data_IF_076140025407
#
_entry.id   IF_076140025407
#
_cell.length_a   1.000
_cell.length_b   1.000
_cell.length_c   1.000
_cell.angle_alpha   90.00
_cell.angle_beta   90.00
_cell.angle_gamma   90.00
#
_symmetry.space_group_name_H-M   'P 1'
#
loop_
_entity.id
_entity.type
_entity.pdbx_description
1 polymer ?
#
# COMPACT_ATOMS: atom_id res chain seq x y z
N UNK A 1 -5.95 20.02 4.37
CA UNK A 1 -7.15 20.11 2.94
C UNK A 1 -7.38 18.81 2.73
N UNK A 2 -7.06 18.08 1.91
CA UNK A 2 -6.82 17.02 1.59
C UNK A 2 -7.69 15.49 2.96
N UNK A 3 -6.99 15.48 3.76
CA UNK A 3 -7.30 14.38 4.83
C UNK A 3 -8.44 14.78 5.61
N UNK A 4 -8.86 16.16 5.28
CA UNK A 4 -10.18 16.47 5.97
C UNK A 4 -11.52 16.28 5.07
N UNK A 5 -11.40 15.90 4.17
CA UNK A 5 -12.02 16.05 3.33
C UNK A 5 -12.09 13.85 3.50
N UNK A 6 -10.89 13.36 3.22
CA UNK A 6 -11.61 12.11 3.84
C UNK A 6 -11.91 11.77 5.04
N UNK A 7 -11.69 12.60 5.75
CA UNK A 7 -12.45 12.25 7.05
C UNK A 7 -13.74 12.52 7.03
N UNK A 8 -14.12 13.78 6.32
CA UNK A 8 -16.04 13.92 5.75
C UNK A 8 -16.34 12.62 5.45
N UNK A 9 -15.62 11.63 4.36
CA UNK A 9 -15.95 10.96 3.78
C UNK A 9 -15.81 9.62 4.72
N UNK A 10 -15.35 9.20 5.62
CA UNK A 10 -15.08 8.04 6.39
C UNK A 10 -16.42 8.30 7.69
N UNK A 11 -17.00 9.70 7.31
CA UNK A 11 -18.46 10.00 8.05
C UNK A 11 -19.60 9.22 7.52
N UNK A 12 -19.77 10.04 5.86
CA UNK A 12 -20.51 10.45 5.25
C UNK A 12 -21.15 9.27 4.60
N UNK A 13 -19.91 8.20 4.18
CA UNK A 13 -20.12 7.11 3.14
C UNK A 13 -20.67 5.42 4.35
N UNK A 14 -20.08 5.53 5.63
CA UNK A 14 -21.12 4.76 6.56
C UNK A 14 -22.22 4.60 6.59
N UNK A 15 -22.75 6.16 6.35
CA UNK A 15 -24.08 6.73 6.58
C UNK A 15 -25.21 6.05 5.25
N UNK A 16 -24.65 5.79 4.11
CA UNK A 16 -24.67 5.34 2.81
C UNK A 16 -24.62 3.72 2.84
N UNK A 17 -24.08 3.05 3.74
CA UNK A 17 -23.22 1.98 3.79
C UNK A 17 -22.24 1.46 2.71
N UNK A 18 -21.65 2.32 2.28
CA UNK A 18 -20.15 2.44 1.72
C UNK A 18 -19.56 2.68 2.26
N UNK A 19 -18.78 1.80 1.97
CA UNK A 19 -17.22 1.59 2.73
C UNK A 19 -16.25 2.71 2.03
N UNK A 20 -15.86 3.19 2.88
CA UNK A 20 -14.61 4.89 2.98
C UNK A 20 -13.26 3.74 2.78
N UNK A 21 -12.17 4.09 2.24
CA UNK A 21 -11.01 3.19 2.15
C UNK A 21 -9.71 3.71 1.71
N UNK A 22 -9.07 3.43 3.07
CA UNK A 22 -7.54 4.55 2.98
C UNK A 22 -6.62 3.38 1.86
N UNK A 23 -7.15 3.48 1.24
CA UNK A 23 -5.96 2.39 -0.03
C UNK A 23 -6.20 3.08 -1.56
N UNK A 24 -5.25 3.03 -2.02
CA UNK A 24 -4.83 2.94 -3.63
C UNK A 24 -5.59 1.87 -4.12
N UNK A 25 -5.64 2.34 -5.81
CA UNK A 25 -6.19 1.64 -6.57
C UNK A 25 -6.07 1.91 -7.88
N UNK A 26 -6.18 0.32 -8.38
CA UNK A 26 -5.85 -0.07 -9.82
C UNK A 26 -6.92 -1.08 -10.76
N UNK A 27 -7.04 -0.99 -11.80
CA UNK A 27 -7.56 -2.05 -12.87
C UNK A 27 -7.23 -2.43 -14.13
N UNK A 28 -7.12 -3.86 -14.58
CA UNK A 28 -6.52 -4.66 -15.21
C UNK A 28 -7.13 -4.23 -16.12
N UNK A 29 -6.56 -5.35 -18.00
CA UNK A 29 -7.18 -5.08 -19.12
C UNK A 29 -8.71 -5.62 -19.07
N UNK A 30 -8.56 -6.42 -18.25
CA UNK A 30 -10.06 -7.59 -18.31
C UNK A 30 -11.01 -7.12 -17.03
N UNK A 31 -11.16 -5.60 -16.37
CA UNK A 31 -11.83 -5.14 -15.76
C UNK A 31 -11.52 -5.51 -14.30
N UNK A 32 -10.24 -6.29 -13.92
CA UNK A 32 -10.28 -6.58 -12.39
C UNK A 32 -10.14 -5.83 -11.85
N UNK A 33 -10.37 -5.24 -11.01
CA UNK A 33 -9.79 -4.25 -9.67
C UNK A 33 -8.96 -4.72 -8.47
N UNK A 34 -7.70 -4.16 -8.63
CA UNK A 34 -6.88 -4.31 -7.20
C UNK A 34 -7.26 -3.03 -6.14
N UNK A 35 -7.32 -3.28 -5.06
CA UNK A 35 -6.94 -2.09 -3.73
C UNK A 35 -6.09 -2.24 -2.90
N UNK A 36 -4.73 -1.42 -2.53
CA UNK A 36 -3.90 -1.51 -1.63
C UNK A 36 -4.03 -0.65 -0.35
N UNK A 37 -4.76 -0.96 1.13
CA UNK A 37 -4.50 -0.55 1.69
C UNK A 37 -3.61 -0.36 2.55
N UNK A 38 -2.99 0.72 3.47
CA UNK A 38 -1.70 1.31 3.69
C UNK A 38 -1.43 2.47 4.39
N UNK A 39 -1.16 2.71 5.26
CA UNK A 39 -0.58 4.46 5.86
C UNK A 39 0.36 4.77 4.50
N UNK A 40 0.40 6.45 4.93
CA UNK A 40 1.55 6.85 4.34
C UNK A 40 3.17 6.42 3.85
N UNK A 41 3.52 6.29 2.79
CA UNK A 41 4.74 5.61 2.96
C UNK A 41 5.17 4.05 2.92
N UNK A 42 4.05 3.49 2.82
CA UNK A 42 3.97 1.98 3.00
C UNK A 42 3.95 1.26 1.56
N UNK A 43 3.90 1.99 0.35
CA UNK A 43 4.07 1.49 -0.69
C UNK A 43 2.58 1.64 -1.86
N UNK A 44 1.25 2.22 -1.35
CA UNK A 44 0.53 2.50 -1.51
C UNK A 44 0.44 3.38 -3.32
N UNK A 45 1.48 4.32 -3.91
CA UNK A 45 1.35 5.18 -4.79
C UNK A 45 2.12 4.11 -5.60
N UNK A 46 3.20 4.06 -5.17
CA UNK A 46 4.38 3.11 -6.11
C UNK A 46 3.87 1.92 -6.75
N UNK A 47 2.97 0.87 -5.96
CA UNK A 47 2.19 0.33 -6.26
C UNK A 47 1.02 0.17 -7.32
N UNK A 48 0.75 1.02 -7.01
CA UNK A 48 -0.92 1.07 -7.83
C UNK A 48 -0.32 1.69 -9.26
N UNK A 49 0.66 2.64 -9.53
CA UNK A 49 1.49 3.17 -10.53
C UNK A 49 1.97 1.40 -11.08
N UNK A 50 0.95 0.89 -12.12
CA UNK A 50 1.58 -0.21 -12.54
C UNK A 50 1.21 0.06 -14.11
N UNK A 51 2.63 -0.17 -14.93
CA UNK A 51 2.65 -0.03 -16.76
C UNK A 51 1.91 -1.36 -16.99
N UNK A 52 1.01 -2.07 -16.19
CA UNK A 52 0.06 -2.73 -17.22
C UNK A 52 -1.23 -2.53 -16.58
N UNK A 53 -1.26 -1.55 -15.79
CA UNK A 53 -2.52 -1.32 -15.38
C UNK A 53 -3.12 0.19 -15.12
N UNK A 54 -4.30 0.39 -15.15
CA UNK A 54 -5.08 1.84 -15.33
C UNK A 54 -5.26 2.03 -14.36
N UNK A 55 -4.70 3.07 -13.78
CA UNK A 55 -4.36 4.01 -12.23
C UNK A 55 -6.30 4.62 -11.98
N UNK A 56 -6.67 4.11 -11.08
CA UNK A 56 -8.28 4.68 -10.52
C UNK A 56 -7.45 5.94 -9.52
N UNK A 57 -6.73 5.31 -8.80
CA UNK A 57 -6.24 6.46 -7.75
C UNK A 57 -4.72 6.23 -6.62
N UNK A 58 -4.20 6.85 -6.40
CA UNK A 58 -3.26 6.72 -5.26
C UNK A 58 -3.45 6.51 -3.88
N UNK A 59 -4.64 6.95 -3.37
CA UNK A 59 -4.50 7.17 -1.70
C UNK A 59 -6.19 6.92 -1.30
N UNK A 60 -7.44 7.47 -1.85
CA UNK A 60 -8.58 7.81 -1.26
C UNK A 60 -10.01 6.97 -2.33
N UNK A 61 -10.46 5.92 -1.73
CA UNK A 61 -11.43 5.30 -2.44
C UNK A 61 -12.64 5.13 -1.55
N UNK A 62 -13.72 4.73 -2.13
CA UNK A 62 -14.69 4.21 -1.83
C UNK A 62 -15.34 3.07 -2.54
N UNK A 63 -15.94 1.90 -1.82
CA UNK A 63 -16.45 0.71 -2.18
C UNK A 63 -17.94 0.98 -2.29
N UNK A 64 -18.70 1.18 -3.06
CA UNK A 64 -19.91 1.14 -3.04
C UNK A 64 -20.71 0.12 -3.62
N UNK A 65 -22.15 0.04 -3.48
CA UNK A 65 -22.98 -0.88 -4.58
C UNK A 65 -22.92 -1.05 -6.24
N UNK A 66 -21.92 -0.33 -6.39
CA UNK A 66 -21.63 -0.40 -7.91
C UNK A 66 -19.96 -1.05 -8.11
N UNK A 67 -19.13 -0.66 -7.28
CA UNK A 67 -17.49 -1.18 -7.47
C UNK A 67 -17.04 -0.51 -6.68
N UNK A 68 -15.71 0.55 -7.13
CA UNK A 68 -15.13 1.76 -6.75
C UNK A 68 -15.24 2.81 -7.24
N UNK A 69 -14.74 4.16 -6.56
CA UNK A 69 -14.68 4.89 -7.57
C UNK A 69 -13.46 5.81 -6.43
N UNK A 70 -12.36 6.62 -6.54
CA UNK A 70 -11.83 7.98 -6.19
C UNK A 70 -12.35 9.39 -5.62
N UNK A 71 -11.98 9.63 -4.77
CA UNK A 71 -12.76 10.65 -3.96
C UNK A 71 -11.94 12.00 -4.10
N UNK A 72 -10.52 11.71 -4.90
CA UNK A 72 -9.57 12.87 -5.38
C UNK A 72 -9.67 12.89 -6.96
N UNK A 73 -9.23 13.97 -7.43
CA UNK A 73 -9.10 14.50 -8.87
C UNK A 73 -6.88 14.29 -9.04
N UNK A 74 -6.54 13.91 -8.32
CA UNK A 74 -5.04 14.01 -8.36
C UNK A 74 -4.18 13.33 -7.30
N UNK A 75 -3.23 12.96 -7.33
CA UNK A 75 -2.39 12.17 -6.43
C UNK A 75 -1.19 13.47 -5.86
N UNK A 76 -1.17 12.77 -4.28
CA UNK A 76 -0.47 13.52 -3.32
C UNK A 76 0.83 12.58 -3.18
N UNK A 77 1.66 12.24 -3.71
CA UNK A 77 2.86 11.29 -3.67
C UNK A 77 4.16 11.88 -2.76
N UNK A 78 4.28 10.92 -2.12
CA UNK A 78 5.72 11.32 -1.49
C UNK A 78 6.77 10.85 -2.39
N UNK A 79 7.75 11.82 -2.42
CA UNK A 79 8.51 12.39 -3.17
C UNK A 79 10.09 11.69 -3.21
N UNK A 80 10.81 11.60 -2.10
CA UNK A 80 11.55 11.00 -1.28
C UNK A 80 12.28 9.84 -2.23
N UNK A 81 13.39 9.97 -2.71
CA UNK A 81 13.75 8.35 -3.76
C UNK A 81 13.48 8.60 -4.83
N UNK A 82 12.30 9.13 -5.73
CA UNK A 82 11.42 9.21 -6.66
C UNK A 82 13.20 9.53 -7.38
N UNK A 83 12.79 8.51 -8.56
CA UNK A 83 13.67 8.27 -9.77
C UNK A 83 12.83 7.49 -11.29
N UNK A 84 13.55 8.18 -12.25
CA UNK A 84 12.98 7.48 -13.86
C UNK A 84 13.34 5.99 -14.07
N UNK A 85 13.93 5.34 -12.98
CA UNK A 85 14.28 4.18 -13.12
C UNK A 85 13.73 3.18 -12.77
N UNK A 86 12.93 3.27 -11.38
CA UNK A 86 12.17 2.57 -10.84
C UNK A 86 10.42 2.76 -10.71
N UNK A 87 10.61 4.31 -11.25
CA UNK A 87 9.18 5.00 -10.66
C UNK A 87 8.89 5.84 -11.66
N UNK A 88 9.24 5.46 -12.91
CA UNK A 88 9.04 6.75 -14.04
C UNK A 88 7.75 7.53 -14.11
N UNK A 89 6.67 6.65 -13.95
CA UNK A 89 5.10 7.54 -14.39
C UNK A 89 5.10 8.56 -13.27
N UNK A 90 5.58 8.12 -11.93
CA UNK A 90 5.19 8.91 -11.10
C UNK A 90 6.25 10.27 -10.94
N UNK A 91 7.49 9.84 -11.42
CA UNK A 91 8.69 10.73 -11.92
C UNK A 91 8.50 11.49 -13.04
N UNK A 92 8.00 11.34 -13.82
CA UNK A 92 7.28 11.91 -15.69
C UNK A 92 5.82 12.97 -14.58
N UNK A 93 5.34 12.61 -14.36
CA UNK A 93 4.35 13.73 -13.37
C UNK A 93 4.20 14.81 -13.10
N UNK A 94 5.58 14.97 -12.44
CA UNK A 94 6.50 16.25 -11.85
C UNK A 94 6.63 17.16 -12.95
N UNK A 95 5.67 17.61 -13.61
CA UNK A 95 6.03 18.86 -14.80
C UNK A 95 4.90 20.15 -14.63
N UNK A 96 5.01 21.04 -15.27
CA UNK A 96 4.42 21.92 -15.24
C UNK A 96 3.01 22.07 -15.18
N UNK A 97 2.06 22.46 -14.23
CA UNK A 97 0.75 21.81 -13.10
C UNK A 97 0.70 21.30 -12.10
N UNK A 98 2.13 20.48 -12.14
CA UNK A 98 2.13 20.64 -10.83
C UNK A 98 2.62 20.93 -9.19
N UNK A 99 2.77 20.15 -7.98
CA UNK A 99 3.06 21.13 -7.02
C UNK A 99 4.34 20.53 -6.61
N UNK A 100 5.47 20.61 -5.87
CA UNK A 100 6.74 20.15 -5.25
C UNK A 100 6.71 21.15 -3.72
N UNK A 101 6.34 20.34 -2.90
CA UNK A 101 6.07 20.37 -1.54
C UNK A 101 7.21 20.06 -0.99
N UNK A 102 7.62 21.45 -0.32
CA UNK A 102 9.23 20.86 0.95
C UNK A 102 10.34 19.99 0.04
N UNK A 103 10.69 19.99 -1.04
CA UNK A 103 11.53 19.85 -2.11
C UNK A 103 12.88 20.75 -1.95
N UNK A 104 14.22 20.12 -2.23
CA UNK A 104 14.97 21.41 -2.45
C UNK A 104 15.40 20.93 -4.21
N UNK A 105 16.05 22.25 -4.91
CA UNK A 105 15.81 21.80 -5.98
C UNK A 105 17.95 22.22 -6.76
N UNK A 106 18.48 21.10 -7.00
CA UNK A 106 19.93 21.07 -7.50
C UNK A 106 20.09 22.61 -8.27
N UNK A 107 21.33 23.20 -7.35
CA UNK A 107 21.22 24.43 -7.94
C UNK A 107 22.25 24.85 -9.65
N UNK A 108 22.22 23.82 -9.82
CA UNK A 108 22.70 23.92 -11.49
C UNK A 108 22.08 23.49 -12.68
N UNK A 109 21.55 22.27 -11.80
CA UNK A 109 20.28 22.27 -13.35
C UNK A 109 18.30 22.47 -13.07
N UNK A 110 18.62 22.99 -11.65
CA UNK A 110 17.00 23.70 -11.22
C UNK A 110 15.92 22.56 -11.37
N UNK A 111 16.56 21.20 -11.60
CA UNK A 111 15.72 20.05 -11.35
C UNK A 111 15.46 19.48 -9.53
N UNK A 112 14.58 19.29 -9.56
CA UNK A 112 14.70 18.56 -7.60
C UNK A 112 15.51 17.54 -7.41
N UNK A 113 16.15 17.79 -6.04
CA UNK A 113 16.83 16.64 -5.84
C UNK A 113 15.75 15.92 -4.80
N UNK A 114 15.37 15.05 -5.89
CA UNK A 114 14.61 14.05 -4.81
C UNK A 114 15.05 12.96 -3.96
N UNK A 115 16.51 13.46 -3.26
CA UNK A 115 17.06 12.70 -1.90
C UNK A 115 17.39 14.06 -0.79
N UNK A 116 17.35 15.00 -1.39
CA UNK A 116 17.85 15.94 -0.36
C UNK A 116 16.23 15.68 0.87
N UNK A 117 16.46 15.21 2.00
CA UNK A 117 15.66 15.63 2.93
C UNK A 117 16.21 16.24 3.93
N UNK A 118 17.16 17.66 4.03
CA UNK A 118 17.02 19.12 4.63
C UNK A 118 16.15 19.67 5.62
N UNK A 119 15.21 20.00 4.00
CA UNK A 119 13.99 20.29 5.19
C UNK A 119 12.87 19.46 5.94
N UNK A 120 12.44 18.13 5.64
CA UNK A 120 12.15 17.37 5.65
C UNK A 120 11.92 16.31 5.54
N UNK A 121 12.10 14.93 5.99
CA UNK A 121 11.64 13.33 5.23
C UNK A 121 10.28 13.04 4.88
N UNK A 122 9.29 13.85 4.52
CA UNK A 122 8.10 13.97 3.75
C UNK A 122 7.91 15.14 2.86
N UNK A 123 9.34 15.18 1.52
CA UNK A 123 8.87 15.66 0.64
C UNK A 123 7.47 14.88 -0.22
N UNK A 124 6.95 15.79 -0.84
CA UNK A 124 5.84 15.38 -1.54
C UNK A 124 5.50 16.35 -2.87
N UNK A 125 4.60 15.94 -3.93
CA UNK A 125 4.88 16.29 -4.97
C UNK A 125 2.96 15.84 -5.63
N UNK A 126 2.43 17.13 -5.87
CA UNK A 126 0.71 17.10 -6.12
C UNK A 126 0.44 17.39 -7.60
N UNK A 127 0.11 16.25 -8.15
CA UNK A 127 0.11 16.17 -9.63
C UNK A 127 -1.40 16.00 -9.84
N UNK A 128 -2.13 16.31 -10.96
CA UNK A 128 -3.47 15.86 -11.14
C UNK A 128 -3.54 14.88 -11.89
N UNK A 129 -4.14 13.55 -11.57
CA UNK A 129 -4.45 12.43 -12.06
C UNK A 129 -4.00 11.93 -13.98
N UNK A 130 -4.76 12.87 -14.35
CA UNK A 130 -4.23 13.45 -16.06
C UNK A 130 -2.81 13.42 -16.29
N UNK A 131 -1.88 13.59 -15.33
CA UNK A 131 -0.37 13.28 -15.44
C UNK A 131 -0.33 12.03 -15.31
N UNK A 132 -0.45 11.15 -15.10
CA UNK A 132 -0.19 9.70 -15.03
C UNK A 132 -0.91 9.11 -16.21
N UNK A 133 -0.10 8.72 -17.45
CA UNK A 133 -0.60 7.89 -18.69
C UNK A 133 -1.09 6.66 -18.50
N UNK A 134 -2.75 6.64 -18.75
CA UNK A 134 -3.16 5.50 -18.58
C UNK A 134 -3.97 5.67 -17.43
N UNK A 135 -4.19 6.32 -16.70
CA UNK A 135 -5.46 6.71 -15.63
C UNK A 135 -6.39 7.18 -15.76
N UNK A 136 -7.29 6.49 -14.93
CA UNK A 136 -9.03 6.67 -15.78
C UNK A 136 -9.11 8.00 -15.70
N UNK A 137 -9.79 8.57 -16.81
CA UNK A 137 -10.18 10.24 -16.93
C UNK A 137 -11.72 10.00 -16.05
N UNK A 138 -12.40 9.14 -16.07
CA UNK A 138 -13.29 9.23 -14.75
C UNK A 138 -12.82 7.82 -13.99
N UNK A 139 -12.51 7.73 -12.74
CA UNK A 139 -11.89 7.73 -11.74
C UNK A 139 -12.63 6.47 -10.89
N UNK A 140 -13.80 5.92 -11.73
CA UNK A 140 -14.11 4.85 -11.63
C UNK A 140 -14.50 3.14 -11.78
N UNK A 141 -13.87 2.51 -11.20
CA UNK A 141 -14.43 0.84 -11.75
C UNK A 141 -15.11 -0.30 -11.20
N UNK A 142 -14.89 -1.57 -11.31
CA UNK A 142 -16.04 -2.50 -10.83
C UNK A 142 -15.26 -2.43 -9.63
N UNK A 143 -16.07 -4.08 -8.73
CA UNK A 143 -16.13 -4.52 -7.64
C UNK A 143 -14.52 -5.19 -7.23
N UNK A 144 -13.76 -5.21 -6.57
CA UNK A 144 -12.30 -5.30 -6.26
C UNK A 144 -12.31 -6.86 -5.97
N UNK A 145 -11.23 -7.37 -7.38
CA UNK A 145 -10.99 -8.53 -7.45
C UNK A 145 -10.14 -8.83 -6.14
N UNK A 146 -9.50 -8.23 -5.89
CA UNK A 146 -8.00 -8.59 -5.22
C UNK A 146 -8.35 -7.46 -3.70
N UNK A 147 -7.92 -7.78 -2.69
CA UNK A 147 -7.98 -6.71 -1.55
C UNK A 147 -6.33 -6.71 -1.24
N UNK A 148 -5.64 -5.73 -0.90
CA UNK A 148 -4.10 -5.68 -0.91
C UNK A 148 -4.10 -5.11 0.37
N UNK A 149 -3.31 -5.68 1.76
CA UNK A 149 -2.91 -4.89 3.01
C UNK A 149 -1.47 -4.91 2.90
N UNK A 150 -0.93 -3.51 2.76
CA UNK A 150 0.23 -3.58 3.49
C UNK A 150 0.93 -3.02 4.50
N UNK A 151 1.79 -3.95 4.99
CA UNK A 151 2.42 -3.86 5.86
C UNK A 151 3.74 -3.45 5.76
N UNK A 152 4.22 -2.30 6.66
CA UNK A 152 5.72 -1.79 6.49
C UNK A 152 6.45 -2.74 7.77
N UNK A 153 6.74 -3.66 7.43
CA UNK A 153 7.36 -4.62 9.33
C UNK A 153 8.33 -3.89 9.07
N UNK A 154 8.80 -3.42 10.34
CA UNK A 154 10.40 -2.87 11.05
C UNK A 154 10.69 -3.85 11.19
N UNK A 155 10.02 -5.10 11.90
CA UNK A 155 11.15 -6.41 12.50
C UNK A 155 11.65 -7.17 11.71
N UNK A 156 10.78 -7.34 10.47
CA UNK A 156 10.96 -7.82 9.46
C UNK A 156 10.92 -9.33 9.77
N UNK A 157 10.20 -10.19 9.87
CA UNK A 157 9.04 -10.85 10.85
C UNK A 157 8.05 -11.34 9.50
N UNK A 158 7.30 -10.35 9.18
CA UNK A 158 6.18 -10.89 8.03
C UNK A 158 6.62 -11.33 7.02
N UNK A 159 6.01 -12.46 6.63
CA UNK A 159 6.50 -13.34 4.89
C UNK A 159 6.23 -11.71 3.70
N UNK A 160 7.04 -12.04 3.01
CA UNK A 160 6.86 -10.96 1.57
C UNK A 160 5.14 -11.18 0.99
N UNK A 161 4.71 -12.49 1.17
CA UNK A 161 3.09 -11.94 0.63
C UNK A 161 2.56 -13.48 2.18
N UNK A 162 1.15 -13.46 2.54
CA UNK A 162 0.15 -13.93 2.53
C UNK A 162 -0.97 -14.37 2.32
N UNK A 163 -1.81 -15.40 1.92
CA UNK A 163 -3.01 -15.46 1.51
C UNK A 163 -3.88 -15.74 2.93
N UNK A 164 -4.93 -14.59 2.78
CA UNK A 164 -5.38 -14.30 4.43
C UNK A 164 -6.87 -15.08 4.42
N UNK A 165 -7.00 -15.95 5.33
CA UNK A 165 -8.60 -16.50 5.34
C UNK A 165 -9.08 -15.38 5.68
N UNK A 166 -10.65 -15.20 5.29
CA UNK A 166 -11.84 -14.49 6.23
C UNK A 166 -11.65 -13.60 7.04
N UNK A 167 -11.54 -14.59 8.14
CA UNK A 167 -11.33 -14.32 9.48
C UNK A 167 -10.05 -13.51 9.54
N UNK A 168 -8.86 -13.93 8.79
CA UNK A 168 -7.31 -12.73 9.07
C UNK A 168 -7.98 -11.74 8.74
N UNK A 169 -8.94 -11.65 7.29
CA UNK A 169 -8.56 -10.56 6.86
C UNK A 169 -9.31 -9.48 7.43
N UNK A 170 -10.74 -10.03 8.23
CA UNK A 170 -10.91 -8.96 9.36
C UNK A 170 -10.10 -8.58 10.64
N UNK A 171 -9.24 -9.19 11.11
CA UNK A 171 -8.49 -9.11 12.22
C UNK A 171 -7.57 -8.34 11.82
N UNK A 172 -6.30 -8.66 10.37
CA UNK A 172 -5.13 -7.79 9.83
C UNK A 172 -6.11 -6.36 9.67
N UNK A 173 -7.24 -6.07 9.26
CA UNK A 173 -7.67 -4.81 8.66
C UNK A 173 -7.85 -4.35 9.97
N UNK A 174 -8.23 -4.75 11.10
CA UNK A 174 -8.67 -4.23 12.19
C UNK A 174 -7.53 -3.84 12.85
N UNK A 175 -6.82 -4.68 13.13
CA UNK A 175 -5.60 -4.62 13.65
C UNK A 175 -4.43 -2.78 12.87
N UNK A 176 -4.37 -3.61 11.73
CA UNK A 176 -3.47 -2.47 10.84
C UNK A 176 -2.41 -2.29 10.87
N UNK A 177 -1.73 -3.33 11.59
CA UNK A 177 -0.25 -3.30 11.50
C UNK A 177 0.86 -3.03 10.46
N UNK A 178 1.56 -2.11 10.78
CA UNK A 178 2.41 -1.41 9.85
C UNK A 178 3.30 -0.74 10.34
N UNK A 179 4.18 0.40 9.73
CA UNK A 179 4.60 1.31 10.45
C UNK A 179 4.35 2.75 10.08
N UNK A 180 4.62 3.79 11.43
CA UNK A 180 4.82 4.97 10.72
C UNK A 180 6.01 5.83 10.43
N UNK A 181 6.15 5.70 8.96
CA UNK A 181 7.06 6.61 8.64
C UNK A 181 7.66 7.26 8.65
N UNK A 182 8.49 8.03 9.08
CA UNK A 182 9.72 9.41 9.56
C UNK A 182 8.80 10.77 8.74
N UNK A 183 8.43 11.51 9.48
CA UNK A 183 8.10 12.86 8.83
C UNK A 183 6.83 13.05 8.29
N UNK A 184 5.94 12.00 8.15
CA UNK A 184 4.65 11.83 8.12
C UNK A 184 3.58 12.50 8.64
N UNK A 185 3.80 12.30 10.40
CA UNK A 185 3.42 13.41 11.39
C UNK A 185 4.62 14.23 12.04
N UNK A 186 3.83 15.28 12.59
CA UNK A 186 5.02 15.95 13.76
C UNK A 186 5.42 15.68 14.49
N UNK A 187 6.82 15.67 15.41
CA UNK A 187 7.10 15.57 16.70
C UNK A 187 8.01 13.80 16.29
N UNK A 188 7.79 13.35 15.26
CA UNK A 188 8.31 11.62 15.17
C UNK A 188 9.73 11.69 14.96
N UNK A 189 10.45 10.37 15.22
CA UNK A 189 11.72 10.10 15.05
C UNK A 189 11.98 10.24 13.66
N UNK A 190 13.86 10.35 13.60
CA UNK A 190 13.82 10.11 11.97
C UNK A 190 14.25 8.57 11.37
N UNK A 191 13.58 7.21 12.31
CA UNK A 191 13.53 6.38 12.16
C UNK A 191 12.16 5.55 11.99
N UNK A 192 11.42 4.83 11.56
CA UNK A 192 10.86 4.10 11.07
C UNK A 192 9.64 3.94 12.46
N UNK A 193 8.50 3.93 12.73
CA UNK A 193 7.96 3.29 13.85
C UNK A 193 6.93 2.18 13.90
N UNK A 194 7.19 0.91 14.44
CA UNK A 194 5.97 -0.04 14.22
C UNK A 194 4.91 0.66 14.81
N UNK A 195 3.81 0.24 14.18
CA UNK A 195 2.33 0.98 14.68
C UNK A 195 1.00 0.06 14.60
N UNK A 196 -0.05 0.17 15.11
CA UNK A 196 -1.14 -0.80 14.80
C UNK A 196 -2.10 0.68 14.58
N UNK A 197 -2.46 0.70 13.38
CA UNK A 197 -3.30 1.95 12.52
C UNK A 197 -4.18 1.35 12.42
N UNK A 198 -5.88 1.22 13.05
CA UNK A 198 -6.69 0.36 12.53
C UNK A 198 -7.23 0.86 11.04
N UNK A 199 -7.72 -0.49 9.88
CA UNK A 199 -8.15 -0.12 8.45
C UNK A 199 -7.38 0.36 8.00
N UNK A 200 -5.57 0.47 8.54
CA UNK A 200 -4.57 1.02 8.08
C UNK A 200 -5.13 2.97 7.20
N UNK A 201 -6.05 3.34 8.45
CA UNK A 201 -6.49 4.94 8.10
C UNK A 201 -6.76 5.27 9.46
N UNK A 202 -6.05 4.86 10.59
CA UNK A 202 -6.68 5.32 12.22
C UNK A 202 -6.61 6.75 12.49
N UNK A 203 -5.70 7.80 11.94
CA UNK A 203 -5.72 8.62 12.05
C UNK A 203 -7.26 9.59 11.22
N UNK A 204 -7.98 9.01 10.23
CA UNK A 204 -8.41 9.32 9.92
C UNK A 204 -10.43 8.88 9.58
N UNK A 205 -10.42 7.88 10.74
CA UNK A 205 -11.49 7.03 11.00
C UNK A 205 -12.56 7.81 11.82
N UNK A 206 -13.66 8.14 11.94
CA UNK A 206 -14.83 8.76 12.54
C UNK A 206 -16.23 7.78 12.93
N UNK A 207 -15.81 6.61 12.47
CA UNK A 207 -16.66 5.44 13.66
C UNK A 207 -15.73 4.61 14.00
N UNK A 208 -16.13 3.55 15.06
CA UNK A 208 -15.01 2.47 15.35
C UNK A 208 -14.67 1.47 14.38
N UNK A 209 -13.28 1.44 14.55
CA UNK A 209 -12.41 0.15 13.07
C UNK A 209 -13.41 -1.29 12.87
N UNK A 210 -14.17 -1.50 14.21
CA UNK A 210 -15.35 -3.03 13.87
C UNK A 210 -16.22 -2.52 12.63
N UNK A 211 -16.65 -1.25 12.75
CA UNK A 211 -17.43 -0.47 11.59
C UNK A 211 -17.52 -0.96 10.53
N UNK A 212 -16.18 -0.26 9.89
CA UNK A 212 -15.30 -0.49 8.68
C UNK A 212 -14.88 -1.98 8.39
N UNK A 213 -14.10 -2.80 9.49
CA UNK A 213 -14.31 -4.09 9.48
C UNK A 213 -15.62 -5.24 9.22
N UNK A 214 -16.81 -5.04 10.14
CA UNK A 214 -17.79 -5.49 8.97
C UNK A 214 -18.19 -5.22 7.72
N UNK A 215 -18.02 -3.94 7.10
CA UNK A 215 -18.22 -3.65 5.79
C UNK A 215 -17.62 -3.95 4.96
N UNK A 216 -16.09 -4.52 5.21
CA UNK A 216 -15.28 -4.84 4.45
C UNK A 216 -15.45 -6.44 4.15
N UNK A 217 -15.94 -6.81 5.09
CA UNK A 217 -16.16 -8.08 5.53
C UNK A 217 -16.98 -8.51 4.86
N UNK A 218 -18.21 -8.13 4.79
CA UNK A 218 -19.43 -8.41 3.67
C UNK A 218 -19.69 -7.70 1.98
N UNK A 219 -18.81 -6.99 1.63
CA UNK A 219 -17.84 -6.97 0.81
C UNK A 219 -17.44 -7.57 0.01
N UNK A 220 -16.22 -8.09 0.87
CA UNK A 220 -15.47 -9.29 0.55
C UNK A 220 -15.79 -10.47 -0.05
N UNK A 221 -16.82 -10.88 1.13
CA UNK A 221 -17.89 -12.16 0.86
C UNK A 221 -18.41 -12.04 -0.27
N UNK A 222 -19.36 -10.78 -0.54
CA UNK A 222 -20.37 -10.75 -1.68
C UNK A 222 -19.97 -10.84 -3.00
N UNK A 223 -18.77 -10.57 -3.13
CA UNK A 223 -17.61 -10.13 -4.33
C UNK A 223 -16.47 -11.66 -4.43
N UNK A 224 -16.53 -12.07 -3.54
CA UNK A 224 -15.40 -13.28 -3.83
C UNK A 224 -14.19 -12.94 -3.85
N UNK A 225 -14.12 -11.03 -3.02
CA UNK A 225 -12.28 -11.00 -3.21
C UNK A 225 -11.20 -11.57 -2.80
N UNK A 226 -10.17 -12.21 -3.12
CA UNK A 226 -8.93 -12.49 -2.84
C UNK A 226 -8.27 -11.24 -1.73
N UNK A 227 -7.61 -11.85 -0.69
CA UNK A 227 -7.31 -10.89 0.54
C UNK A 227 -5.84 -11.48 0.56
N UNK A 228 -4.52 -10.24 0.63
CA UNK A 228 -3.78 -10.45 0.67
C UNK A 228 -2.85 -9.74 1.37
N UNK A 229 -2.09 -10.13 2.54
CA UNK A 229 -1.04 -9.12 3.14
C UNK A 229 0.61 -9.13 2.60
N UNK A 230 0.73 -8.19 2.68
CA UNK A 230 2.39 -8.09 1.69
C UNK A 230 2.94 -6.95 2.23
N UNK A 231 4.55 -7.77 2.75
CA UNK A 231 5.26 -6.94 3.77
C UNK A 231 6.04 -6.12 2.59
N UNK A 232 6.03 -4.76 2.61
CA UNK A 232 6.54 -3.52 1.91
C UNK A 232 7.95 -3.02 3.35
N UNK A 233 8.39 -3.58 4.04
CA UNK A 233 9.23 -3.14 5.05
C UNK A 233 10.25 -3.74 4.71
N UNK A 234 10.90 -4.38 6.02
CA UNK A 234 11.97 -5.28 5.97
C UNK A 234 11.92 -6.44 5.87
N UNK A 235 12.79 -7.12 5.53
CA UNK A 235 13.13 -8.86 5.16
C UNK A 235 14.61 -9.15 6.10
N UNK A 236 14.68 -10.80 6.31
CA UNK A 236 16.01 -11.02 7.07
C UNK A 236 16.23 -10.64 8.01
N UNK A 237 15.64 -9.99 8.85
CA UNK A 237 16.03 -9.32 10.27
C UNK A 237 15.40 -7.79 10.58
N UNK A 238 16.01 -6.97 11.27
CA UNK A 238 15.30 -6.34 12.20
C UNK A 238 15.82 -4.89 11.54
N UNK A 239 14.91 -3.83 10.92
CA UNK A 239 15.25 -2.12 10.51
C UNK A 239 16.27 -1.71 11.48
N UNK A 240 15.90 -1.90 12.25
CA UNK A 240 17.09 -1.68 13.49
C UNK A 240 18.45 -1.55 13.47
N UNK A 241 18.26 -2.98 13.32
CA UNK A 241 20.00 -3.59 13.17
C UNK A 241 20.23 -4.04 11.47
N UNK A 242 20.26 -2.82 10.59
CA UNK A 242 20.56 -2.51 9.24
C UNK A 242 19.88 -3.66 8.41
N UNK A 243 19.00 -4.16 8.88
CA UNK A 243 18.10 -5.22 7.74
C UNK A 243 17.64 -3.92 6.45
N UNK A 244 17.82 -4.51 5.46
CA UNK A 244 17.60 -4.25 4.14
C UNK A 244 16.02 -4.66 3.73
N UNK A 245 15.26 -3.13 3.30
CA UNK A 245 14.16 -3.41 2.77
C UNK A 245 13.66 -4.51 1.67
N UNK A 246 12.31 -4.49 1.82
CA UNK A 246 11.71 -5.76 0.90
C UNK A 246 12.29 -5.04 -0.37
N UNK A 247 12.88 -5.61 -1.39
CA UNK A 247 13.33 -5.15 -2.91
C UNK A 247 11.97 -4.68 -3.73
N UNK A 248 11.56 -3.99 -4.26
CA UNK A 248 10.76 -3.27 -5.08
C UNK A 248 10.50 -4.33 -5.87
N UNK A 249 11.57 -4.55 -6.62
CA UNK A 249 11.24 -5.72 -7.62
C UNK A 249 10.56 -7.12 -7.61
N UNK A 250 11.09 -7.12 -6.06
CA UNK A 250 10.51 -8.45 -5.68
C UNK A 250 8.87 -8.06 -5.16
N UNK A 251 8.67 -6.87 -4.50
CA UNK A 251 7.15 -6.73 -3.85
C UNK A 251 6.23 -6.67 -5.36
N UNK A 252 6.67 -5.88 -6.52
CA UNK A 252 5.82 -5.60 -7.90
C UNK A 252 5.95 -7.62 -8.62
N UNK A 253 6.52 -8.29 -8.44
CA UNK A 253 6.61 -9.71 -9.06
C UNK A 253 5.90 -10.85 -8.16
N UNK A 254 5.29 -10.22 -6.76
CA UNK A 254 4.40 -10.32 -6.11
C UNK A 254 2.92 -10.05 -5.97
N UNK A 255 2.98 -8.86 -7.08
CA UNK A 255 1.92 -7.99 -7.52
C UNK A 255 1.38 -8.76 -8.89
N UNK A 256 2.20 -8.98 -9.49
CA UNK A 256 2.34 -9.38 -10.78
C UNK A 256 1.30 -11.07 -10.76
N UNK A 257 2.28 -11.96 -9.97
CA UNK A 257 1.65 -13.00 -9.57
C UNK A 257 0.11 -13.15 -8.85
N UNK A 258 -0.16 -12.25 -8.41
CA UNK A 258 -1.58 -12.26 -7.51
C UNK A 258 -2.42 -11.72 -8.74
N UNK A 259 -2.15 -10.94 -9.44
CA UNK A 259 -3.14 -10.24 -11.05
C UNK A 259 -3.11 -11.13 -12.17
N UNK A 260 -2.12 -12.13 -12.35
CA UNK A 260 -2.58 -13.30 -13.32
C UNK A 260 -3.23 -14.85 -12.69
N UNK A 261 -3.15 -14.50 -11.72
CA UNK A 261 -3.70 -15.24 -10.61
C UNK A 261 -2.91 -16.66 -10.43
N UNK A 262 -1.82 -16.94 -10.50
CA UNK A 262 -0.58 -17.78 -10.55
C UNK A 262 -0.57 -18.37 -8.60
N UNK A 263 -0.23 -16.84 -8.19
CA UNK A 263 -0.57 -17.10 -6.47
C UNK A 263 -1.75 -17.75 -6.58
N UNK A 264 -2.98 -17.59 -6.41
CA UNK A 264 -4.32 -17.96 -5.95
C UNK A 264 -4.29 -19.57 -5.96
N UNK A 265 -2.94 -19.84 -7.04
CA UNK A 265 -3.23 -21.62 -7.28
C UNK A 265 -2.66 -22.26 -6.82
N UNK A 266 -0.88 -21.29 -6.13
CA UNK A 266 -0.29 -21.98 -5.67
C UNK A 266 -0.29 -22.94 -4.20
N UNK A 267 0.63 -24.47 -4.06
CA UNK A 267 0.31 -24.79 -2.86
C UNK A 267 1.09 -24.12 -1.65
N UNK A 268 0.15 -23.84 -0.55
CA UNK A 268 0.72 -22.93 0.80
C UNK A 268 1.44 -23.89 2.07
N UNK A 269 1.57 -23.46 2.96
CA UNK A 269 1.83 -23.81 3.77
C UNK A 269 1.96 -23.14 5.34
N UNK A 270 1.70 -23.81 6.33
CA UNK A 270 1.57 -22.25 7.40
C UNK A 270 2.32 -21.91 8.12
N UNK A 271 2.34 -20.51 8.37
CA UNK A 271 4.20 -19.81 8.99
C UNK A 271 3.87 -19.98 9.97
N UNK A 272 4.87 -20.81 11.11
CA UNK A 272 5.35 -21.35 12.31
C UNK A 272 4.68 -20.14 13.24
N UNK A 273 5.54 -18.62 13.13
CA UNK A 273 4.65 -17.33 13.99
C UNK A 273 3.05 -17.68 13.90
N UNK A 274 1.88 -18.05 13.87
CA UNK A 274 0.62 -18.20 14.20
C UNK A 274 -0.08 -17.15 13.47
N UNK A 275 0.69 -15.89 13.27
CA UNK A 275 -0.10 -14.55 12.93
C UNK A 275 -1.04 -14.77 11.13
N UNK A 276 0.32 -15.96 10.25
CA UNK A 276 -0.46 -15.81 8.78
C UNK A 276 -0.63 -17.32 9.07
N UNK A 277 -1.18 -18.18 8.36
CA UNK A 277 -1.92 -19.19 7.76
C UNK A 277 -1.88 -19.56 6.64
N UNK A 278 -0.53 -19.18 5.75
CA UNK A 278 -0.30 -19.19 4.56
C UNK A 278 0.69 -18.04 3.98
N UNK A 279 2.03 -19.19 4.04
CA UNK A 279 3.05 -18.73 2.97
C UNK A 279 3.50 -19.52 1.63
N UNK A 280 3.58 -19.19 0.59
CA UNK A 280 3.41 -19.59 -0.36
C UNK A 280 4.86 -20.67 -0.83
N UNK A 281 4.12 -22.42 -0.80
CA UNK A 281 5.01 -23.31 -1.12
C UNK A 281 5.96 -23.12 -2.52
N UNK A 282 7.45 -22.85 -2.00
CA UNK A 282 8.09 -23.45 -3.66
C UNK A 282 7.60 -24.65 -4.45
N UNK A 283 6.85 -24.44 -5.84
CA UNK A 283 7.43 -24.84 -6.89
C UNK A 283 7.57 -23.90 -7.89
N UNK A 284 9.33 -24.76 -8.37
CA UNK A 284 10.27 -23.38 -9.16
C UNK A 284 9.99 -22.00 -9.51
N UNK A 285 10.36 -21.33 -8.19
CA UNK A 285 10.86 -20.08 -8.47
C UNK A 285 12.04 -19.62 -7.10
N UNK A 286 13.08 -20.00 -7.44
CA UNK A 286 14.63 -19.30 -6.54
C UNK A 286 13.95 -17.46 -6.13
N UNK A 287 13.37 -17.13 -5.82
CA UNK A 287 12.81 -15.49 -6.02
C UNK A 287 12.48 -14.64 -4.67
N UNK A 288 11.79 -15.42 -3.79
CA UNK A 288 10.94 -14.62 -2.88
C UNK A 288 11.87 -15.44 -1.12
N UNK A 289 12.34 -14.83 -0.84
CA UNK A 289 13.75 -15.01 0.57
C UNK A 289 12.53 -15.65 1.49
N UNK A 290 12.68 -16.13 2.14
CA UNK A 290 12.30 -16.67 3.33
C UNK A 290 12.62 -15.79 4.51
N UNK A 291 11.65 -15.22 5.37
CA UNK A 291 12.29 -13.76 6.38
C UNK A 291 13.34 -14.46 6.91
N UNK A 292 12.70 -16.19 8.04
CA UNK A 292 13.88 -16.95 8.37
C UNK A 292 15.26 -17.96 8.12
N UNK A 293 15.29 -17.28 6.60
CA UNK A 293 16.80 -17.63 5.82
C UNK A 293 17.93 -16.55 6.17
N UNK A 294 17.51 -15.66 6.75
CA UNK A 294 18.01 -14.35 7.06
C UNK A 294 18.75 -14.24 7.92
N UNK A 295 17.93 -14.58 9.37
CA UNK A 295 18.26 -14.73 10.71
C UNK A 295 19.43 -15.76 10.88
N UNK A 296 21.13 -15.02 11.23
CA UNK A 296 21.62 -15.85 12.08
C UNK A 296 21.30 -16.40 13.58
N UNK A 297 21.10 -17.85 13.06
CA UNK A 297 20.43 -18.03 14.27
C UNK A 297 18.58 -18.32 14.70
N UNK A 298 17.83 -19.31 14.68
CA UNK A 298 17.01 -19.87 15.48
C UNK A 298 16.02 -18.89 16.35
N UNK A 299 16.84 -18.70 17.74
CA UNK A 299 17.08 -18.01 18.99
C UNK A 299 16.36 -16.52 18.41
N UNK A 300 16.49 -15.68 17.77
CA UNK A 300 16.47 -14.62 17.37
C UNK A 300 15.16 -14.25 17.27
N UNK A 301 14.18 -14.99 17.01
CA UNK A 301 12.49 -14.96 16.82
C UNK A 301 11.55 -15.46 17.75
N UNK A 302 12.00 -15.58 18.71
CA UNK A 302 10.97 -16.01 20.33
C UNK A 302 11.09 -14.66 20.35
#
# INVERSE_FOLDING_TARGET
>A
MKKGILTVMFELMPQMNHLCMHASANVGKQGDVTVFFGLSGTGKTTLSADPHRNLIGDDEHVWTDRGVFNIEGGCYAKAIGLNPKTEKDIYDAVRFGAVAENCVLDKRTGEIDFYDESICKNTRVAYPLSHIEGALSKAIAGHPKNVIFLTNDAFGVMPPVARLTSAQAMFWFVMGYTANVPGVEAGGTRTARPIFSSCFGGPFLVRHATFYGEQLAEKMQKHNSRVWLLNTGYAGGRADRGAKRMPLRVTRAIIDAIHDGTLDRTEYEEYPAGACTSEVRRQSAGAFAEPTQGLEGREAVQ
#
